data_IF_224505458579
#
_entry.id   IF_224505458579
#
_cell.length_a   1.000
_cell.length_b   1.000
_cell.length_c   1.000
_cell.angle_alpha   90.00
_cell.angle_beta   90.00
_cell.angle_gamma   90.00
#
_symmetry.space_group_name_H-M   'P 1'
#
loop_
_entity.id
_entity.type
_entity.pdbx_description
1 polymer ?
#
# COMPACT_ATOMS: atom_id res chain seq x y z
N UNK A 1 -4.50 11.18 6.20
CA UNK A 1 -3.95 9.78 6.08
C UNK A 1 -1.96 10.41 7.23
N UNK A 2 -1.28 8.89 7.35
CA UNK A 2 0.19 9.29 7.23
C UNK A 2 0.36 8.16 7.27
N UNK A 3 1.83 7.89 6.61
CA UNK A 3 2.62 7.08 6.86
C UNK A 3 4.27 7.28 7.35
N UNK A 4 4.23 7.01 9.03
CA UNK A 4 5.12 7.69 9.83
C UNK A 4 6.49 7.12 10.49
N UNK A 5 6.79 5.53 9.42
CA UNK A 5 7.34 4.45 9.59
C UNK A 5 8.39 4.85 9.95
N UNK A 6 9.34 5.64 9.02
CA UNK A 6 10.79 6.06 8.78
C UNK A 6 10.97 7.32 10.01
N UNK A 7 9.55 8.43 10.45
CA UNK A 7 9.97 8.79 11.34
C UNK A 7 10.31 7.97 12.76
N UNK A 8 9.08 6.89 13.09
CA UNK A 8 9.96 6.16 13.87
C UNK A 8 10.87 5.27 14.01
N UNK A 9 11.86 5.50 12.69
CA UNK A 9 13.03 4.51 12.28
C UNK A 9 13.10 3.10 12.27
N UNK A 10 11.75 3.01 11.45
CA UNK A 10 10.75 1.94 11.27
C UNK A 10 10.65 1.54 10.00
N UNK A 11 11.14 0.24 9.24
CA UNK A 11 10.92 0.28 8.14
C UNK A 11 9.39 0.12 7.65
N UNK A 12 8.88 0.39 6.33
CA UNK A 12 7.49 0.33 5.49
C UNK A 12 7.30 -0.90 5.40
N UNK A 13 6.59 -1.79 5.50
CA UNK A 13 6.38 -2.84 5.01
C UNK A 13 5.41 -3.06 3.51
N UNK A 14 5.21 -4.20 3.03
CA UNK A 14 4.92 -4.05 1.86
C UNK A 14 3.42 -3.48 1.84
N UNK A 15 2.40 -3.82 3.00
CA UNK A 15 1.07 -3.15 2.77
C UNK A 15 1.27 -1.28 3.00
N UNK A 16 2.38 -1.15 3.65
CA UNK A 16 2.86 0.47 3.75
C UNK A 16 3.55 0.75 2.14
N UNK A 17 4.26 0.10 1.62
CA UNK A 17 4.85 0.62 0.20
C UNK A 17 3.92 0.29 -0.99
N UNK A 18 3.15 -0.71 -0.84
CA UNK A 18 2.67 -1.23 -1.98
C UNK A 18 0.83 -0.48 -2.26
N UNK A 19 0.62 -0.23 -0.87
CA UNK A 19 -0.86 0.62 -1.23
C UNK A 19 -1.25 1.83 -1.63
N UNK A 20 0.13 2.75 -0.97
CA UNK A 20 -0.08 3.87 -1.66
C UNK A 20 0.30 4.23 -2.81
N UNK A 21 0.88 3.10 -3.59
CA UNK A 21 1.58 2.82 -5.12
C UNK A 21 0.78 2.84 -5.85
N UNK A 22 -0.31 1.58 -5.47
CA UNK A 22 -1.98 1.25 -6.26
C UNK A 22 -2.68 2.61 -5.63
N UNK A 23 -2.65 2.86 -5.25
CA UNK A 23 -3.81 4.08 -4.59
C UNK A 23 -3.67 5.00 -5.18
N UNK A 24 -2.22 5.78 -5.36
CA UNK A 24 -1.83 7.02 -5.94
C UNK A 24 -0.84 7.43 -7.00
N UNK A 25 -0.21 5.71 -7.12
CA UNK A 25 1.19 6.51 -7.82
C UNK A 25 2.11 6.07 -7.45
N UNK A 26 3.37 5.98 -7.92
CA UNK A 26 4.84 5.91 -7.84
C UNK A 26 5.25 7.48 -7.36
N UNK A 27 5.05 8.71 -7.50
CA UNK A 27 5.25 10.07 -6.85
C UNK A 27 4.47 10.42 -5.69
N UNK A 28 3.37 9.98 -5.49
CA UNK A 28 2.57 10.25 -4.35
C UNK A 28 3.23 9.61 -3.34
N UNK A 29 3.22 8.09 -3.55
CA UNK A 29 3.67 7.14 -2.86
C UNK A 29 5.03 7.06 -1.83
N UNK A 30 5.95 7.71 -2.85
CA UNK A 30 7.21 8.52 -2.47
C UNK A 30 7.50 9.23 -1.48
N UNK A 31 6.19 10.75 -1.93
CA UNK A 31 6.22 12.02 -1.31
C UNK A 31 5.78 11.30 0.31
N UNK A 32 4.50 10.72 0.49
CA UNK A 32 4.21 10.35 1.74
C UNK A 32 4.96 9.61 2.24
N UNK A 33 5.77 8.57 2.24
CA UNK A 33 6.67 7.71 2.63
C UNK A 33 8.05 8.33 3.04
N UNK A 34 8.58 9.43 2.19
CA UNK A 34 9.86 10.23 2.65
C UNK A 34 9.60 11.38 3.44
N UNK A 35 8.47 11.87 3.26
CA UNK A 35 7.91 13.50 4.18
C UNK A 35 6.99 12.93 5.37
N UNK A 36 6.64 12.10 5.59
CA UNK A 36 6.28 11.45 6.48
C UNK A 36 4.95 12.34 7.09
N UNK A 37 4.84 13.43 6.04
CA UNK A 37 3.46 14.43 6.23
C UNK A 37 2.16 13.89 6.59
N UNK A 38 1.31 14.50 7.20
CA UNK A 38 -0.09 14.16 7.44
C UNK A 38 -0.71 14.62 5.76
N UNK A 39 -1.38 14.10 5.38
CA UNK A 39 -2.46 14.33 4.48
C UNK A 39 -3.37 14.79 4.14
N UNK A 40 -4.49 15.60 4.38
CA UNK A 40 -5.45 15.54 4.37
C UNK A 40 -7.21 15.32 3.41
N UNK A 41 -7.98 15.35 3.69
CA UNK A 41 -9.03 14.94 3.09
C UNK A 41 -9.20 15.30 1.55
N UNK A 42 -8.76 16.90 1.93
CA UNK A 42 -8.98 17.50 0.49
C UNK A 42 -7.87 17.32 -0.79
N UNK A 43 -6.55 17.09 -0.27
CA UNK A 43 -5.48 16.30 -1.05
C UNK A 43 -5.70 15.18 -1.60
N UNK A 44 -6.34 14.58 -1.03
CA UNK A 44 -6.73 12.76 -0.97
C UNK A 44 -7.91 12.96 -1.88
N UNK A 45 -8.72 13.84 -1.92
CA UNK A 45 -10.60 13.65 -2.78
C UNK A 45 -9.34 13.98 -4.43
N UNK A 46 -7.82 14.89 -4.81
CA UNK A 46 -7.33 15.32 -5.91
C UNK A 46 -6.76 13.93 -6.57
N UNK A 47 -6.65 12.99 -5.52
CA UNK A 47 -6.19 11.66 -6.25
C UNK A 47 -7.21 10.34 -6.35
N UNK A 48 -8.53 10.85 -6.15
CA UNK A 48 -9.47 9.66 -6.20
C UNK A 48 -9.19 8.94 -4.95
N UNK A 49 -9.00 8.82 -3.92
CA UNK A 49 -8.54 8.25 -2.69
C UNK A 49 -8.80 9.39 -1.40
N UNK A 50 -9.93 8.84 -0.39
CA UNK A 50 -11.14 8.18 -0.76
C UNK A 50 -12.06 7.91 -1.80
N UNK A 51 -12.73 6.99 -1.96
CA UNK A 51 -13.81 7.02 -3.53
C UNK A 51 -15.20 7.50 -3.11
N UNK A 52 -15.47 7.89 -1.43
CA UNK A 52 -16.33 8.11 -1.00
C UNK A 52 -16.15 8.98 0.52
N UNK A 53 -16.75 10.22 0.61
CA UNK A 53 -16.21 10.49 1.83
C UNK A 53 -17.93 10.98 2.30
N UNK A 54 -18.09 11.04 3.71
CA UNK A 54 -19.32 11.11 4.42
C UNK A 54 -19.18 12.12 5.88
N UNK A 55 -20.04 12.61 6.18
CA UNK A 55 -19.67 13.07 7.21
C UNK A 55 -20.00 12.23 8.24
N UNK A 56 -19.09 12.62 9.78
CA UNK A 56 -19.02 11.02 10.68
C UNK A 56 -20.46 10.36 10.82
N UNK A 57 -21.72 11.96 11.46
CA UNK A 57 -23.00 11.71 11.45
C UNK A 57 -24.03 10.56 10.82
N UNK A 58 -23.44 10.55 9.74
CA UNK A 58 -24.06 9.90 8.46
C UNK A 58 -23.33 8.60 8.41
N UNK A 59 -22.13 8.49 8.38
CA UNK A 59 -21.42 7.20 8.09
C UNK A 59 -22.15 5.44 8.14
N UNK A 60 -22.97 5.28 9.32
CA UNK A 60 -23.88 4.12 9.36
C UNK A 60 -24.57 4.04 8.34
N UNK A 61 -25.27 5.29 8.38
CA UNK A 61 -26.72 5.42 7.43
C UNK A 61 -26.24 5.13 5.95
N UNK A 62 -25.08 5.97 5.54
CA UNK A 62 -24.40 5.56 4.56
C UNK A 62 -23.76 4.23 3.88
N UNK A 63 -23.21 3.82 5.00
CA UNK A 63 -22.80 2.29 4.90
C UNK A 63 -24.06 1.28 4.38
N UNK A 64 -24.75 1.33 5.42
CA UNK A 64 -26.17 0.89 5.10
C UNK A 64 -26.68 0.55 4.01
N UNK A 65 -26.93 1.92 3.02
CA UNK A 65 -27.10 2.39 1.85
C UNK A 65 -26.49 1.39 1.10
N UNK A 66 -25.47 1.81 1.40
CA UNK A 66 -24.31 1.14 0.11
C UNK A 66 -24.27 -0.46 -0.15
N UNK A 67 -24.30 -0.97 1.13
CA UNK A 67 -24.09 -2.39 1.34
C UNK A 67 -25.59 -2.82 0.77
N UNK A 68 -26.88 -1.95 1.14
CA UNK A 68 -28.18 -2.70 0.55
C UNK A 68 -28.22 -2.66 -1.27
N UNK A 69 -27.41 -1.72 -1.52
CA UNK A 69 -27.17 -1.59 -2.70
C UNK A 69 -26.34 -2.79 -3.67
N UNK A 70 -25.10 -3.20 -2.88
CA UNK A 70 -24.29 -4.47 -3.31
C UNK A 70 -25.01 -5.74 -2.81
N UNK A 71 -25.62 -5.77 -2.24
CA UNK A 71 -26.80 -6.64 -1.64
C UNK A 71 -27.70 -7.27 -2.95
N UNK A 72 -28.10 -6.72 -4.01
CA UNK A 72 -28.73 -6.46 -5.00
C UNK A 72 -28.72 -7.64 -5.73
N UNK A 73 -26.79 -7.54 -6.08
CA UNK A 73 -25.87 -8.88 -7.32
C UNK A 73 -26.15 -9.70 -6.58
N UNK A 74 -25.90 -10.69 -7.13
CA UNK A 74 -25.81 -12.08 -7.20
C UNK A 74 -24.38 -12.64 -6.25
N UNK A 75 -24.19 -12.98 -5.27
CA UNK A 75 -23.44 -12.84 -4.39
C UNK A 75 -22.50 -13.82 -5.05
N UNK A 76 -22.35 -15.35 -5.94
CA UNK A 76 -21.03 -15.41 -6.75
C UNK A 76 -20.40 -14.29 -7.61
N UNK A 77 -21.26 -13.36 -7.82
CA UNK A 77 -20.82 -12.43 -9.00
C UNK A 77 -19.61 -11.08 -8.04
N UNK A 78 -19.87 -11.06 -6.91
CA UNK A 78 -19.35 -10.07 -6.07
C UNK A 78 -18.03 -11.07 -5.36
N UNK A 79 -18.61 -11.93 -4.77
CA UNK A 79 -17.61 -13.42 -4.59
C UNK A 79 -16.24 -13.46 -5.91
N UNK A 80 -16.82 -13.45 -6.67
CA UNK A 80 -15.78 -14.15 -8.29
C UNK A 80 -14.77 -12.99 -8.44
N UNK A 81 -15.66 -11.74 -8.17
CA UNK A 81 -14.78 -10.50 -8.87
C UNK A 81 -13.47 -10.47 -7.77
N UNK A 82 -13.97 -10.40 -6.75
CA UNK A 82 -12.71 -9.86 -5.36
C UNK A 82 -12.03 -11.04 -5.77
N UNK A 83 -12.29 -12.38 -5.64
CA UNK A 83 -11.38 -13.55 -5.93
C UNK A 83 -10.71 -14.13 -6.77
N UNK A 84 -11.41 -13.11 -8.76
CA UNK A 84 -10.27 -13.14 -9.33
C UNK A 84 -9.49 -11.71 -9.60
N UNK A 85 -9.67 -10.84 -9.08
CA UNK A 85 -8.77 -9.83 -8.88
C UNK A 85 -7.38 -10.30 -7.82
N UNK A 86 -7.97 -11.34 -6.70
CA UNK A 86 -6.79 -11.57 -6.05
C UNK A 86 -5.51 -12.51 -6.61
N UNK A 87 -6.49 -13.52 -7.16
CA UNK A 87 -5.52 -14.48 -7.94
C UNK A 87 -5.03 -13.59 -8.83
N UNK A 88 -5.45 -13.04 -9.63
CA UNK A 88 -4.92 -12.57 -11.23
C UNK A 88 -3.51 -11.53 -10.37
N UNK A 89 -3.54 -10.90 -9.12
CA UNK A 89 -2.82 -10.20 -8.32
C UNK A 89 -1.37 -10.79 -7.52
N UNK A 90 -1.57 -12.52 -7.18
CA UNK A 90 -0.70 -13.15 -6.32
C UNK A 90 0.33 -13.16 -6.73
N UNK A 91 0.88 -13.33 -7.56
CA UNK A 91 2.20 -13.33 -8.47
C UNK A 91 3.25 -12.02 -7.86
N UNK A 92 2.10 -10.99 -8.30
CA UNK A 92 2.95 -9.76 -7.95
C UNK A 92 3.02 -9.26 -6.42
N UNK A 93 1.46 -9.98 -5.94
CA UNK A 93 1.87 -9.34 -4.23
C UNK A 93 3.07 -10.24 -3.95
N UNK A 94 3.16 -12.02 -4.11
CA UNK A 94 4.05 -12.24 -3.52
C UNK A 94 5.45 -11.72 -3.80
N UNK A 95 5.84 -11.48 -5.31
CA UNK A 95 7.19 -10.91 -5.37
C UNK A 95 7.48 -9.46 -4.83
N UNK A 96 6.18 -8.80 -4.36
CA UNK A 96 6.57 -7.40 -3.25
C UNK A 96 6.87 -8.43 -1.87
N UNK A 97 6.42 -9.38 -1.05
CA UNK A 97 6.48 -9.72 0.02
C UNK A 97 8.52 -10.52 0.14
N UNK A 98 8.59 -11.02 -0.80
CA UNK A 98 10.05 -11.52 -1.22
C UNK A 98 10.64 -10.56 -1.18
N UNK A 99 10.19 -9.23 -1.88
CA UNK A 99 11.41 -8.25 -1.83
C UNK A 99 11.63 -7.62 -0.47
N UNK A 100 10.55 -7.68 0.21
CA UNK A 100 10.15 -6.81 1.69
C UNK A 100 11.18 -7.66 2.60
N UNK A 101 10.68 -8.56 2.75
CA UNK A 101 11.70 -9.65 3.49
C UNK A 101 12.95 -9.68 3.08
N UNK A 102 13.55 -9.59 2.20
CA UNK A 102 14.82 -9.21 1.62
C UNK A 102 15.47 -7.66 2.06
N UNK A 103 14.76 -6.89 1.95
CA UNK A 103 15.22 -5.67 2.50
C UNK A 103 14.65 -5.60 3.86
N UNK A 104 14.16 -6.15 4.38
CA UNK A 104 13.50 -5.91 6.11
C UNK A 104 14.84 -6.53 6.69
N UNK A 105 15.47 -8.11 6.30
CA UNK A 105 16.99 -8.67 6.77
C UNK A 105 17.86 -7.68 6.75
N UNK A 106 18.30 -6.99 5.84
CA UNK A 106 19.24 -5.64 5.67
C UNK A 106 18.93 -4.24 6.95
N UNK A 107 17.59 -4.05 6.59
CA UNK A 107 17.39 -2.83 7.66
C UNK A 107 17.36 -2.77 9.19
N UNK A 108 16.89 -4.68 9.56
CA UNK A 108 17.33 -5.20 11.11
C UNK A 108 17.92 -6.19 11.15
N UNK A 109 19.05 -5.84 10.66
CA UNK A 109 20.68 -6.56 10.20
C UNK A 109 21.30 -5.71 11.98
N UNK A 110 21.63 -6.65 13.12
CA UNK A 110 22.59 -6.05 13.92
C UNK A 110 23.90 -5.47 13.64
N UNK A 111 24.21 -6.25 12.32
CA UNK A 111 25.58 -5.43 11.57
C UNK A 111 25.32 -4.29 10.27
N UNK A 112 25.52 -3.53 10.40
CA UNK A 112 24.83 -2.29 9.27
C UNK A 112 26.31 -2.05 8.13
N UNK A 113 25.76 -2.57 7.02
CA UNK A 113 26.27 -2.64 5.43
C UNK A 113 27.02 -1.19 5.47
N UNK A 114 28.11 -1.21 4.75
CA UNK A 114 28.33 0.37 4.33
C UNK A 114 27.79 0.61 3.36
N UNK A 115 27.84 1.55 2.72
CA UNK A 115 26.90 2.46 1.55
C UNK A 115 27.80 1.13 -0.05
N UNK A 116 28.93 1.16 0.11
CA UNK A 116 28.93 -0.11 -1.18
C UNK A 116 28.36 -1.08 -1.31
N UNK A 117 28.34 -1.70 0.13
CA UNK A 117 27.95 -2.79 0.18
C UNK A 117 26.14 -2.71 0.06
N UNK A 118 25.72 -1.92 0.35
CA UNK A 118 23.98 -1.37 -0.11
C UNK A 118 24.04 -1.06 -1.47
N UNK A 119 24.78 -0.58 -2.03
CA UNK A 119 24.74 -0.39 -3.33
C UNK A 119 25.09 -1.38 -4.16
N UNK A 120 25.87 -2.52 -4.04
CA UNK A 120 25.47 -3.25 -4.59
C UNK A 120 24.66 -4.27 -4.43
N UNK A 121 23.69 -4.48 -2.73
CA UNK A 121 22.93 -5.24 -2.71
C UNK A 121 21.41 -4.83 -3.50
N UNK A 122 21.46 -3.67 -3.27
CA UNK A 122 20.52 -2.49 -4.40
C UNK A 122 20.71 -3.05 -6.11
N UNK A 123 21.66 -3.01 -6.37
CA UNK A 123 21.59 -3.36 -7.61
C UNK A 123 21.47 -4.74 -8.40
N UNK A 124 21.55 -6.05 -7.10
CA UNK A 124 21.23 -7.66 -6.82
C UNK A 124 20.21 -7.40 -7.18
N UNK A 125 19.03 -6.63 -6.25
CA UNK A 125 17.51 -6.27 -6.55
C UNK A 125 16.93 -6.07 -7.17
N UNK A 126 17.48 -4.82 -7.98
CA UNK A 126 17.16 -4.83 -9.87
C UNK A 126 17.58 -5.58 -10.59
N UNK A 127 18.28 -6.85 -10.89
CA UNK A 127 18.71 -7.93 -11.18
C UNK A 127 17.80 -9.08 -11.21
N UNK A 128 16.64 -9.30 -10.02
CA UNK A 128 15.91 -10.31 -9.48
C UNK A 128 14.71 -10.33 -9.80
N UNK A 129 14.48 -8.39 -9.60
CA UNK A 129 12.77 -7.93 -9.88
C UNK A 129 12.67 -6.91 -10.86
N UNK A 130 13.46 -6.72 -11.82
CA UNK A 130 13.04 -6.09 -12.99
C UNK A 130 13.76 -6.72 -14.48
#
# INVERSE_FOLDING_TARGET
>A
LRLPEIEIAAFPQTGATILPLLAFGLNIAKNLLYTTDKVGIEELKNINFPTRIFPLDQLEVETLAFVKKLSKYQTEFLIFIKTMLTIMNKGYIKACFDLEDECGKVAYATEKKSMKELDEFIKGLYKKYS
#
